data_IF_344526216179
#
_entry.id   IF_344526216179
#
_cell.length_a   1.000
_cell.length_b   1.000
_cell.length_c   1.000
_cell.angle_alpha   90.00
_cell.angle_beta   90.00
_cell.angle_gamma   90.00
#
_symmetry.space_group_name_H-M   'P 1'
#
loop_
_entity.id
_entity.type
_entity.pdbx_description
1 polymer ?
#
# COMPACT_ATOMS: atom_id res chain seq x y z
N UNK A 1 -39.56 -26.56 27.06
CA UNK A 1 -38.82 -26.58 25.45
C UNK A 1 -38.61 -25.24 24.82
N UNK A 2 -37.85 -24.76 25.25
CA UNK A 2 -37.54 -23.32 23.94
C UNK A 2 -35.91 -23.40 23.79
N UNK A 3 -36.06 -23.80 22.19
CA UNK A 3 -34.86 -24.17 21.83
C UNK A 3 -33.98 -22.63 21.64
N UNK A 4 -32.27 -22.67 21.79
CA UNK A 4 -31.70 -21.75 21.41
C UNK A 4 -31.55 -21.90 19.61
N UNK A 5 -31.46 -21.21 19.25
CA UNK A 5 -31.27 -20.58 17.51
C UNK A 5 -30.12 -20.39 17.92
N UNK A 6 -28.88 -20.88 18.21
CA UNK A 6 -27.83 -20.13 17.79
C UNK A 6 -27.52 -20.87 16.37
N UNK A 7 -27.71 -20.09 15.30
CA UNK A 7 -26.93 -20.09 13.81
C UNK A 7 -25.34 -19.04 14.23
N UNK A 8 -24.48 -19.60 14.60
CA UNK A 8 -23.08 -19.08 14.31
C UNK A 8 -23.24 -18.85 12.26
N UNK A 9 -23.21 -17.52 12.34
CA UNK A 9 -22.77 -16.89 11.23
C UNK A 9 -21.58 -17.11 11.17
N UNK A 10 -21.33 -18.39 10.06
CA UNK A 10 -20.36 -18.93 9.57
C UNK A 10 -19.76 -17.52 8.48
N UNK A 11 -18.52 -16.72 9.04
CA UNK A 11 -18.05 -15.72 8.29
C UNK A 11 -18.04 -16.29 7.31
N UNK A 12 -18.61 -16.38 6.00
CA UNK A 12 -18.42 -16.27 4.52
C UNK A 12 -17.16 -16.19 4.04
N UNK A 13 -15.86 -16.60 3.93
CA UNK A 13 -14.95 -16.69 3.38
C UNK A 13 -15.04 -15.86 2.43
N UNK A 14 -14.39 -13.83 2.55
CA UNK A 14 -14.30 -13.13 1.37
C UNK A 14 -13.49 -13.82 0.27
N UNK A 15 -13.72 -14.02 -1.12
CA UNK A 15 -13.49 -14.36 -2.00
C UNK A 15 -12.36 -12.99 -2.02
N UNK A 16 -11.46 -13.53 -1.69
CA UNK A 16 -10.19 -12.07 -2.03
C UNK A 16 -8.87 -12.61 -2.79
N UNK A 17 -8.60 -11.93 -3.73
CA UNK A 17 -7.57 -11.88 -4.55
C UNK A 17 -6.60 -11.14 -4.51
N UNK A 18 -4.95 -11.36 -4.30
CA UNK A 18 -3.70 -11.08 -4.00
C UNK A 18 -3.10 -10.27 -5.28
N UNK A 19 -3.18 -8.92 -5.90
CA UNK A 19 -2.56 -8.79 -7.37
C UNK A 19 -1.19 -7.96 -7.29
N UNK A 20 -0.30 -8.46 -8.13
CA UNK A 20 1.07 -7.99 -8.48
C UNK A 20 0.99 -7.31 -9.88
N UNK A 21 1.17 -6.49 -10.27
CA UNK A 21 1.60 -6.18 -12.08
C UNK A 21 3.20 -5.78 -11.88
N UNK A 22 3.68 -6.93 -12.38
CA UNK A 22 4.88 -6.23 -13.01
C UNK A 22 5.25 -5.47 -14.25
N UNK A 23 6.44 -4.56 -14.50
CA UNK A 23 6.70 -4.06 -15.79
C UNK A 23 7.30 -5.10 -17.10
N UNK A 24 6.72 -4.52 -18.29
CA UNK A 24 7.23 -5.45 -19.56
C UNK A 24 8.91 -5.91 -19.13
N UNK A 25 9.62 -5.64 -18.56
CA UNK A 25 11.26 -5.21 -18.40
C UNK A 25 11.49 -5.68 -16.79
N UNK A 26 10.67 -6.28 -16.13
CA UNK A 26 10.71 -6.20 -14.61
C UNK A 26 10.50 -8.35 -14.40
N UNK A 27 11.50 -8.70 -13.63
CA UNK A 27 11.50 -10.02 -13.88
C UNK A 27 10.95 -10.56 -12.45
N UNK A 28 10.58 -11.23 -11.89
CA UNK A 28 10.56 -12.05 -10.39
C UNK A 28 11.75 -12.29 -9.53
N UNK A 29 12.17 -12.41 -10.06
CA UNK A 29 14.09 -12.30 -9.76
C UNK A 29 14.36 -11.16 -9.10
N UNK A 30 14.08 -9.97 -9.33
CA UNK A 30 14.15 -8.39 -8.52
C UNK A 30 13.29 -8.50 -7.53
N UNK A 31 12.35 -9.08 -6.74
CA UNK A 31 11.65 -9.13 -6.18
C UNK A 31 10.91 -10.37 -5.22
N UNK A 32 12.11 -11.41 -5.75
CA UNK A 32 11.42 -12.83 -5.21
C UNK A 32 11.58 -12.75 -3.73
N UNK A 33 12.19 -12.31 -2.74
CA UNK A 33 11.42 -12.47 -1.38
C UNK A 33 10.27 -12.45 -0.88
N UNK A 34 10.00 -10.86 -1.54
CA UNK A 34 8.79 -9.85 -1.66
C UNK A 34 7.45 -11.12 -2.44
N UNK A 35 7.69 -11.58 -3.14
CA UNK A 35 6.84 -12.48 -4.35
C UNK A 35 6.38 -14.07 -3.76
N UNK A 36 7.45 -14.84 -3.21
CA UNK A 36 7.33 -15.78 -2.78
C UNK A 36 6.46 -15.76 -1.79
N UNK A 37 7.04 -14.36 -0.49
CA UNK A 37 6.15 -14.51 1.12
C UNK A 37 4.61 -14.44 0.32
N UNK A 38 3.97 -13.62 -0.36
CA UNK A 38 2.76 -13.33 -1.16
C UNK A 38 2.02 -14.43 -1.22
N UNK A 39 2.97 -14.76 -2.31
CA UNK A 39 2.51 -16.55 -3.10
C UNK A 39 2.75 -17.36 -2.03
N UNK A 40 3.08 -17.28 -0.74
CA UNK A 40 3.24 -18.42 -0.10
C UNK A 40 2.19 -18.19 0.95
N UNK A 41 2.00 -17.13 1.53
CA UNK A 41 0.91 -16.41 2.45
C UNK A 41 -0.36 -17.09 1.66
N UNK A 42 -0.93 -16.31 0.47
CA UNK A 42 -2.14 -16.46 0.00
C UNK A 42 -2.31 -18.17 -0.22
N UNK A 43 -1.25 -19.09 -0.65
CA UNK A 43 -1.94 -20.66 -0.60
C UNK A 43 -2.05 -21.07 0.61
N UNK A 44 -1.43 -20.51 2.02
CA UNK A 44 -1.64 -21.05 2.85
C UNK A 44 -3.13 -20.74 4.02
N UNK A 45 -3.60 -19.32 3.06
CA UNK A 45 -4.64 -19.02 3.68
C UNK A 45 -6.25 -18.80 2.55
N UNK A 46 -5.91 -19.91 1.37
CA UNK A 46 -7.00 -19.85 0.24
C UNK A 46 -7.09 -18.79 -0.33
N UNK A 47 -6.33 -17.65 -0.60
CA UNK A 47 -6.81 -16.62 -1.03
C UNK A 47 -6.08 -17.01 -2.66
N UNK A 48 -6.54 -16.48 -3.75
CA UNK A 48 -6.27 -16.08 -5.27
C UNK A 48 -5.01 -15.42 -5.25
N UNK A 49 -4.01 -15.54 -5.87
CA UNK A 49 -2.27 -14.99 -6.16
C UNK A 49 -2.60 -14.36 -7.54
N UNK A 50 -1.99 -13.95 -7.69
CA UNK A 50 -2.12 -13.55 -9.58
C UNK A 50 -0.70 -12.68 -9.87
N UNK A 51 -0.02 -12.79 -10.39
CA UNK A 51 1.61 -12.32 -10.56
C UNK A 51 1.34 -12.03 -12.04
N UNK A 52 1.11 -10.75 -12.78
CA UNK A 52 0.66 -10.36 -14.04
C UNK A 52 1.52 -9.41 -14.43
N UNK A 53 1.53 -9.56 -15.55
CA UNK A 53 3.07 -8.75 -16.63
C UNK A 53 1.83 -7.48 -17.40
N UNK A 54 2.25 -6.19 -17.37
CA UNK A 54 1.43 -5.30 -17.76
C UNK A 54 1.52 -5.35 -19.13
N UNK A 55 2.50 -5.38 -20.22
CA UNK A 55 2.52 -6.10 -21.16
C UNK A 55 1.34 -6.98 -21.62
N UNK A 56 1.09 -7.60 -21.17
CA UNK A 56 -0.16 -8.86 -21.51
C UNK A 56 -1.64 -8.03 -21.74
N UNK A 57 -1.54 -6.79 -21.18
CA UNK A 57 -2.55 -6.14 -20.85
C UNK A 57 -2.99 -4.72 -21.64
N UNK A 58 -1.46 -4.42 -22.73
CA UNK A 58 -1.16 -3.11 -23.42
C UNK A 58 -2.28 -2.83 -24.29
N UNK A 59 -3.28 -3.78 -24.79
CA UNK A 59 -4.66 -3.79 -25.78
C UNK A 59 -5.52 -3.20 -24.80
N UNK A 60 -5.41 -3.37 -24.10
CA UNK A 60 -7.01 -3.00 -22.76
C UNK A 60 -6.54 -1.94 -22.11
N UNK A 61 -5.56 -2.00 -21.50
CA UNK A 61 -4.96 -0.71 -20.80
C UNK A 61 -3.97 0.03 -21.45
N UNK A 62 -4.19 1.43 -22.16
CA UNK A 62 -2.89 2.02 -23.01
C UNK A 62 -2.48 3.10 -22.31
N UNK A 63 -1.94 2.64 -21.37
CA UNK A 63 -1.54 3.67 -20.25
C UNK A 63 0.06 3.05 -20.44
N UNK A 64 1.19 4.41 -20.81
CA UNK A 64 2.51 3.64 -21.17
C UNK A 64 3.14 3.81 -19.84
N UNK A 65 2.91 4.43 -18.53
CA UNK A 65 3.67 4.08 -17.81
C UNK A 65 2.89 2.99 -16.59
N UNK A 66 3.90 2.22 -16.77
CA UNK A 66 3.42 0.47 -15.97
C UNK A 66 2.75 0.89 -14.28
N UNK A 67 3.04 2.74 -13.89
CA UNK A 67 2.95 2.84 -12.50
C UNK A 67 0.85 3.14 -12.69
N UNK A 68 0.51 3.98 -13.69
CA UNK A 68 -0.51 3.93 -13.80
C UNK A 68 -1.61 2.96 -14.52
N UNK A 69 -0.72 1.61 -15.45
CA UNK A 69 -1.55 0.72 -16.58
C UNK A 69 -1.87 -0.59 -15.57
N UNK A 70 -0.97 -0.29 -13.85
CA UNK A 70 -1.03 -1.52 -13.25
C UNK A 70 -2.77 -1.16 -12.76
N UNK A 71 -3.15 -0.18 -12.47
CA UNK A 71 -4.73 0.38 -11.55
C UNK A 71 -5.94 -0.19 -12.91
N UNK A 72 -5.45 0.33 -14.24
CA UNK A 72 -6.48 -0.02 -15.41
C UNK A 72 -6.21 -1.56 -15.24
N UNK A 73 -5.25 -2.28 -14.67
CA UNK A 73 -5.22 -3.62 -15.09
C UNK A 73 -6.06 -4.22 -14.06
N UNK A 74 -5.92 -3.70 -13.00
CA UNK A 74 -6.66 -4.33 -11.44
C UNK A 74 -8.48 -3.81 -11.68
N UNK A 75 -8.80 -2.65 -12.43
CA UNK A 75 -10.03 -2.55 -12.76
C UNK A 75 -10.44 -3.41 -14.05
N UNK A 76 -9.69 -4.17 -14.48
CA UNK A 76 -9.97 -4.96 -15.73
C UNK A 76 -10.36 -6.39 -14.82
N UNK A 77 -9.59 -6.90 -13.85
CA UNK A 77 -9.81 -7.72 -13.79
C UNK A 77 -10.73 -7.94 -12.38
N UNK A 78 -10.87 -7.16 -11.80
CA UNK A 78 -12.41 -7.30 -10.80
C UNK A 78 -13.38 -7.21 -11.65
N UNK A 79 -13.73 -6.51 -12.76
CA UNK A 79 -14.65 -6.28 -13.47
C UNK A 79 -15.32 -8.04 -14.36
N UNK A 80 -13.84 -8.37 -14.59
CA UNK A 80 -14.25 -9.97 -15.37
C UNK A 80 -13.99 -10.99 -14.32
N UNK A 81 -13.35 -10.65 -13.17
CA UNK A 81 -13.60 -12.28 -12.20
C UNK A 81 -14.83 -12.07 -10.68
N UNK A 82 -15.06 -12.79 -10.20
CA UNK A 82 -16.03 -13.21 -9.30
C UNK A 82 -15.62 -12.70 -7.84
N UNK A 83 -14.08 -12.15 -7.88
CA UNK A 83 -13.95 -11.85 -6.53
C UNK A 83 -14.19 -10.87 -5.50
N UNK A 84 -14.56 -10.87 -4.49
CA UNK A 84 -15.29 -9.93 -3.67
C UNK A 84 -14.33 -8.57 -3.89
N UNK A 85 -13.05 -8.67 -3.33
CA UNK A 85 -12.30 -7.77 -2.93
C UNK A 85 -10.94 -8.00 -3.87
N UNK A 86 -9.99 -7.10 -4.27
CA UNK A 86 -8.99 -7.51 -4.59
C UNK A 86 -7.82 -6.30 -4.29
N UNK A 87 -6.75 -7.09 -3.44
CA UNK A 87 -5.54 -6.75 -2.90
C UNK A 87 -4.44 -6.37 -3.83
N UNK A 88 -4.57 -5.23 -4.02
CA UNK A 88 -3.11 -4.59 -4.84
C UNK A 88 -2.45 -4.48 -4.29
N UNK A 89 -0.82 -5.31 -4.30
CA UNK A 89 -0.07 -4.84 -4.10
C UNK A 89 1.59 -4.78 -5.16
N UNK A 90 2.75 -3.91 -4.99
CA UNK A 90 3.22 -3.83 -5.40
C UNK A 90 4.19 -4.68 -5.39
N UNK A 91 5.44 -5.13 -6.16
CA UNK A 91 6.37 -6.10 -6.27
C UNK A 91 7.43 -6.58 -5.36
N UNK A 92 7.52 -5.18 -4.67
CA UNK A 92 8.29 -5.08 -3.39
C UNK A 92 7.47 -5.00 -2.16
N UNK A 93 6.74 -5.51 -2.10
CA UNK A 93 5.93 -5.42 -0.85
C UNK A 93 5.68 -6.68 -0.44
N UNK A 94 6.06 -7.02 1.00
CA UNK A 94 6.09 -8.72 1.39
C UNK A 94 5.38 -9.27 2.60
N UNK A 95 4.84 -9.89 2.49
CA UNK A 95 4.33 -10.87 3.92
C UNK A 95 5.33 -10.99 5.54
N UNK A 96 5.50 -10.23 6.75
CA UNK A 96 6.48 -10.54 7.24
C UNK A 96 5.90 -11.18 8.09
N UNK A 97 4.44 -11.06 8.25
CA UNK A 97 3.52 -11.92 9.51
C UNK A 97 2.67 -12.86 9.10
N UNK A 98 3.04 -14.05 8.83
CA UNK A 98 1.97 -15.12 8.08
C UNK A 98 0.78 -15.51 8.56
N UNK A 99 0.53 -14.69 10.35
CA UNK A 99 -0.59 -15.44 10.56
C UNK A 99 -1.88 -14.34 11.09
N UNK A 100 -1.95 -13.08 10.52
CA UNK A 100 -2.34 -11.99 10.14
C UNK A 100 -3.55 -12.44 8.95
N UNK A 101 -4.88 -12.18 9.16
CA UNK A 101 -5.63 -12.18 7.95
C UNK A 101 -6.06 -10.88 6.92
N UNK A 102 -6.15 -10.83 6.37
CA UNK A 102 -6.18 -9.98 5.10
C UNK A 102 -8.00 -8.86 5.39
N UNK A 103 -8.98 -9.65 5.91
CA UNK A 103 -9.90 -9.19 6.77
C UNK A 103 -10.03 -8.37 7.91
N UNK A 104 -8.88 -8.36 8.65
CA UNK A 104 -8.81 -7.35 9.64
C UNK A 104 -8.72 -5.98 9.18
N UNK A 105 -8.38 -5.84 7.74
CA UNK A 105 -8.27 -4.46 7.00
C UNK A 105 -9.82 -3.77 6.25
N UNK A 106 -10.49 -4.76 5.95
CA UNK A 106 -11.67 -4.44 5.02
C UNK A 106 -12.66 -3.74 5.83
N UNK A 107 -13.00 -2.91 5.59
CA UNK A 107 -14.14 -2.13 5.78
C UNK A 107 -15.29 -2.16 4.45
N UNK A 108 -15.97 -2.68 5.09
CA UNK A 108 -17.32 -3.01 4.55
C UNK A 108 -18.55 -2.33 3.75
N UNK A 109 -18.55 -1.53 4.55
CA UNK A 109 -19.05 -0.07 4.01
C UNK A 109 -18.07 0.85 2.98
N UNK A 110 -17.03 0.68 2.30
CA UNK A 110 -16.08 1.66 1.67
C UNK A 110 -16.22 0.65 0.48
N UNK A 111 -15.58 1.28 -0.86
CA UNK A 111 -15.42 0.27 -2.09
C UNK A 111 -14.04 0.07 -2.20
N UNK A 112 -13.52 1.56 -2.26
CA UNK A 112 -11.59 1.51 -1.93
C UNK A 112 -11.03 1.40 -0.43
N UNK A 113 -9.87 1.03 0.19
CA UNK A 113 -9.53 1.31 1.08
C UNK A 113 -8.26 1.46 0.70
N UNK A 114 -7.11 2.33 0.90
CA UNK A 114 -6.13 3.17 1.40
C UNK A 114 -5.55 3.06 2.33
N UNK A 115 -4.39 3.25 2.47
CA UNK A 115 -3.67 3.69 3.76
C UNK A 115 -2.38 5.23 3.51
N UNK A 116 -2.48 5.83 4.58
CA UNK A 116 -1.21 6.97 4.30
C UNK A 116 -0.30 6.06 4.43
N UNK A 117 1.19 6.68 3.65
CA UNK A 117 2.16 6.72 3.74
C UNK A 117 3.34 7.13 5.58
N UNK A 118 3.60 6.29 5.76
CA UNK A 118 4.26 6.57 7.33
C UNK A 118 4.87 8.01 7.25
N UNK A 119 5.92 8.43 6.22
CA UNK A 119 7.19 8.85 6.58
C UNK A 119 6.95 10.67 5.59
N UNK A 120 5.60 10.87 4.83
CA UNK A 120 4.91 11.66 4.18
C UNK A 120 3.65 11.82 4.18
N UNK A 121 2.96 12.70 3.25
CA UNK A 121 1.57 13.18 3.58
C UNK A 121 0.73 12.42 2.69
N UNK A 122 1.80 11.37 1.75
CA UNK A 122 1.05 10.40 0.51
C UNK A 122 -0.03 9.57 0.82
N UNK A 123 -0.99 9.35 0.03
CA UNK A 123 -2.14 8.41 0.48
C UNK A 123 -0.97 7.06 -0.75
N UNK A 124 -1.06 5.70 -0.35
CA UNK A 124 -0.31 4.88 -0.72
C UNK A 124 -0.74 4.72 -1.76
N UNK A 125 0.04 4.63 -3.40
CA UNK A 125 -0.86 4.16 -4.73
C UNK A 125 -0.30 2.85 -4.35
N UNK A 126 1.09 2.31 -4.17
CA UNK A 126 1.35 1.11 -4.32
C UNK A 126 0.73 -0.13 -3.69
N UNK A 127 -0.30 0.15 -2.79
CA UNK A 127 -1.00 -0.75 -2.27
C UNK A 127 -2.85 -0.20 -1.59
N UNK A 128 -3.87 -0.97 -2.12
CA UNK A 128 -5.22 -1.08 -1.56
C UNK A 128 -6.09 -1.94 -1.72
N UNK A 129 -7.37 -2.27 -1.06
CA UNK A 129 -8.17 -3.17 -1.39
C UNK A 129 -9.00 -2.35 -2.24
N UNK A 130 -9.43 -3.11 -3.13
CA UNK A 130 -10.80 -2.95 -4.16
C UNK A 130 -11.60 -3.65 -4.17
N UNK A 131 -13.06 -3.25 -3.86
CA UNK A 131 -14.46 -3.88 -3.25
C UNK A 131 -14.54 -4.18 -5.43
N UNK A 132 -15.34 -5.55 -5.42
CA UNK A 132 -16.30 -4.92 -6.48
C UNK A 132 -17.29 -4.34 -6.65
N UNK A 133 -16.94 -3.17 -7.27
CA UNK A 133 -18.65 -2.41 -7.51
C UNK A 133 -17.83 -1.49 -8.65
N UNK A 134 -19.03 -1.17 -9.18
CA UNK A 134 -19.29 0.19 -10.38
C UNK A 134 -18.64 1.43 -9.62
N UNK A 135 -18.07 1.86 -8.38
CA UNK A 135 -17.57 2.81 -7.86
C UNK A 135 -16.01 2.70 -8.03
N UNK A 136 -15.50 1.33 -7.91
CA UNK A 136 -13.96 1.34 -7.35
C UNK A 136 -13.72 0.70 -9.05
N UNK A 137 -14.69 0.18 -9.59
CA UNK A 137 -14.08 0.28 -11.37
C UNK A 137 -13.65 1.10 -11.67
N UNK A 138 -14.80 2.11 -11.71
CA UNK A 138 -14.60 3.78 -12.53
C UNK A 138 -13.80 4.38 -11.85
N UNK A 139 -13.50 4.24 -10.72
CA UNK A 139 -12.31 5.10 -9.80
C UNK A 139 -11.03 4.69 -10.15
N UNK A 140 -10.63 3.31 -10.39
CA UNK A 140 -9.09 2.74 -10.38
C UNK A 140 -8.94 3.07 -12.53
N UNK A 141 -10.30 2.98 -13.68
CA UNK A 141 -9.88 3.62 -14.29
C UNK A 141 -9.38 4.75 -14.57
N UNK A 142 -10.57 5.92 -14.03
CA UNK A 142 -10.00 7.25 -13.82
C UNK A 142 -8.68 7.91 -13.51
N UNK A 143 -8.03 7.20 -12.42
CA UNK A 143 -6.91 7.30 -12.22
C UNK A 143 -6.11 6.73 -12.88
N UNK A 144 -6.07 5.54 -13.38
CA UNK A 144 -5.31 5.05 -14.36
C UNK A 144 -5.36 6.13 -15.82
N UNK A 145 -6.22 6.90 -16.12
CA UNK A 145 -6.35 7.90 -17.52
C UNK A 145 -5.77 9.02 -16.63
N UNK A 146 -5.32 9.34 -15.52
CA UNK A 146 -4.08 10.17 -15.16
C UNK A 146 -3.36 10.75 -15.80
N UNK A 147 -2.73 9.97 -16.34
CA UNK A 147 -1.57 9.61 -17.05
C UNK A 147 -1.53 10.94 -17.97
N UNK A 148 -3.21 10.83 -19.16
CA UNK A 148 -3.17 11.78 -20.36
C UNK A 148 -3.38 13.17 -19.64
N UNK A 149 -2.75 13.60 -18.53
CA UNK A 149 -3.71 15.36 -17.80
C UNK A 149 -2.35 15.24 -16.71
N UNK A 150 -1.38 14.56 -16.62
CA UNK A 150 -0.71 15.40 -15.67
C UNK A 150 0.42 16.35 -15.90
N UNK A 151 0.33 17.41 -14.97
CA UNK A 151 1.34 18.59 -15.43
C UNK A 151 3.02 18.13 -16.04
N UNK A 152 3.07 19.20 -16.87
CA UNK A 152 4.52 19.08 -17.36
C UNK A 152 5.54 18.81 -16.68
N UNK A 153 5.37 19.44 -15.80
CA UNK A 153 7.08 19.50 -14.35
C UNK A 153 6.65 17.75 -13.77
N UNK A 154 7.78 17.84 -12.90
CA UNK A 154 7.68 17.21 -11.99
C UNK A 154 6.54 16.54 -10.86
N UNK A 155 5.78 15.51 -11.60
CA UNK A 155 4.27 15.68 -10.70
C UNK A 155 4.35 14.15 -9.66
N UNK A 156 4.93 13.38 -9.67
CA UNK A 156 5.05 12.35 -8.87
C UNK A 156 4.46 11.00 -9.33
N UNK A 157 3.80 10.79 -10.47
CA UNK A 157 3.33 10.03 -11.07
C UNK A 157 2.24 9.62 -10.91
N UNK A 158 1.76 8.34 -10.37
CA UNK A 158 0.47 7.88 -10.02
C UNK A 158 0.40 7.97 -8.70
N UNK A 159 1.69 8.32 -7.59
CA UNK A 159 1.13 8.67 -6.63
C UNK A 159 1.14 9.97 -6.01
N UNK A 160 1.47 11.04 -7.15
CA UNK A 160 1.06 12.38 -7.49
C UNK A 160 -0.30 12.64 -7.70
N UNK A 161 -0.73 11.44 -8.84
CA UNK A 161 -1.75 11.75 -9.18
C UNK A 161 -3.54 11.38 -8.43
N UNK A 162 -3.28 10.42 -7.25
CA UNK A 162 -4.35 9.68 -6.59
C UNK A 162 -4.43 11.20 -5.93
N UNK A 163 -3.71 11.95 -5.31
CA UNK A 163 -4.26 12.83 -4.56
C UNK A 163 -5.22 13.90 -5.49
N UNK A 164 -4.99 14.53 -6.19
CA UNK A 164 -6.10 15.18 -7.30
C UNK A 164 -7.11 14.02 -7.45
N UNK A 165 -6.94 13.41 -8.25
CA UNK A 165 -8.12 12.15 -8.38
C UNK A 165 -9.11 12.35 -6.70
N UNK A 166 -9.04 12.13 -6.22
CA UNK A 166 -9.74 11.59 -4.99
C UNK A 166 -10.32 13.02 -4.45
N UNK A 167 -9.72 14.67 -4.92
CA UNK A 167 -10.60 15.65 -4.64
C UNK A 167 -11.49 15.50 -5.63
N UNK A 168 -10.99 15.35 -6.95
CA UNK A 168 -12.33 15.87 -7.60
C UNK A 168 -13.28 14.50 -8.00
N UNK A 169 -12.90 13.26 -7.50
CA UNK A 169 -14.22 12.27 -7.58
C UNK A 169 -14.89 12.29 -6.18
N UNK A 170 -14.33 12.83 -5.08
CA UNK A 170 -14.62 13.27 -3.56
C UNK A 170 -15.52 14.11 -3.40
N UNK A 171 -14.40 15.22 -3.76
CA UNK A 171 -15.07 16.77 -3.26
C UNK A 171 -15.14 17.69 -4.40
N UNK A 172 -15.53 17.53 -5.88
CA UNK A 172 -15.11 18.08 -7.25
C UNK A 172 -15.03 19.63 -6.32
N UNK A 173 -16.14 20.21 -5.75
CA UNK A 173 -15.99 21.18 -5.36
C UNK A 173 -15.12 21.72 -4.18
N UNK A 174 -14.31 21.38 -3.28
CA UNK A 174 -13.34 21.86 -2.80
C UNK A 174 -12.63 23.30 -2.77
N UNK A 175 -12.92 24.06 -2.00
CA UNK A 175 -12.64 25.47 -2.12
C UNK A 175 -11.02 25.63 -2.19
N UNK A 176 -10.36 25.04 -2.25
CA UNK A 176 -8.53 24.46 -2.09
C UNK A 176 -8.34 23.88 -3.41
N UNK A 177 -9.12 23.64 -4.52
CA UNK A 177 -8.70 22.83 -5.87
C UNK A 177 -8.00 23.28 -6.36
N UNK A 178 -8.59 24.60 -6.98
CA UNK A 178 -7.67 25.91 -7.59
C UNK A 178 -6.03 25.91 -7.32
N UNK A 179 -5.94 25.99 -6.09
CA UNK A 179 -4.47 25.95 -5.06
C UNK A 179 -3.93 25.06 -4.78
N UNK A 180 -4.29 23.90 -4.79
CA UNK A 180 -3.93 22.35 -5.08
C UNK A 180 -3.63 21.96 -6.78
N UNK A 181 -4.25 22.62 -7.65
CA UNK A 181 -3.66 22.53 -9.05
C UNK A 181 -2.55 23.67 -9.36
N UNK A 182 -2.58 24.15 -8.59
CA UNK A 182 -1.46 25.61 -9.08
C UNK A 182 -0.26 25.04 -8.41
N UNK A 183 0.02 24.36 -7.63
CA UNK A 183 0.79 23.94 -6.89
C UNK A 183 1.67 22.67 -7.80
N UNK A 184 0.65 21.77 -7.80
CA UNK A 184 0.98 20.81 -8.33
C UNK A 184 1.48 21.19 -10.19
N UNK A 185 0.93 22.22 -10.65
CA UNK A 185 1.63 22.26 -12.04
C UNK A 185 3.18 23.05 -11.72
N UNK A 186 3.30 23.73 -10.23
CA UNK A 186 4.65 24.31 -10.51
C UNK A 186 5.43 23.54 -9.20
N UNK A 187 5.31 22.10 -9.29
CA UNK A 187 6.38 20.63 -8.72
C UNK A 187 7.50 20.78 -9.23
N UNK A 188 8.68 20.50 -8.77
CA UNK A 188 10.11 20.64 -9.26
C UNK A 188 10.82 19.48 -8.23
N UNK A 189 10.98 19.11 -7.54
CA UNK A 189 11.16 18.15 -6.84
C UNK A 189 10.29 17.38 -5.60
N UNK A 190 10.57 16.41 -4.66
CA UNK A 190 9.39 16.11 -3.54
C UNK A 190 9.14 16.98 -2.91
N UNK A 191 9.86 17.72 -2.28
CA UNK A 191 9.47 19.21 -1.32
C UNK A 191 8.55 19.87 -2.10
N UNK A 192 8.53 20.19 -2.92
CA UNK A 192 7.64 20.90 -3.77
C UNK A 192 6.15 19.86 -4.04
N UNK A 193 6.37 18.84 -4.24
CA UNK A 193 5.51 17.73 -4.01
C UNK A 193 4.86 17.80 -3.03
N UNK A 194 5.56 17.08 -1.86
CA UNK A 194 4.64 17.23 -0.41
C UNK A 194 3.39 18.55 0.03
N UNK A 195 4.31 20.17 -0.40
CA UNK A 195 3.46 21.01 -0.48
C UNK A 195 1.84 20.20 -0.98
N UNK A 196 2.43 20.75 -2.62
CA UNK A 196 0.89 20.00 -3.27
C UNK A 196 -0.13 18.96 -2.39
N UNK A 197 0.76 17.30 -1.73
CA UNK A 197 -0.23 16.15 -1.38
C UNK A 197 -0.71 17.27 -0.11
N UNK A 198 0.02 17.67 0.65
CA UNK A 198 -1.03 18.72 1.80
C UNK A 198 -2.01 19.11 1.52
N UNK A 199 -2.09 19.89 0.53
CA UNK A 199 -2.56 20.89 -0.07
C UNK A 199 -4.11 19.78 -0.36
N UNK A 200 -4.09 18.83 -1.10
CA UNK A 200 -4.78 17.74 -0.94
C UNK A 200 -5.35 17.16 -0.04
N UNK A 201 -4.87 17.00 1.21
CA UNK A 201 -4.87 16.55 2.38
C UNK A 201 -5.88 17.31 2.71
N UNK A 202 -5.99 18.71 3.00
CA UNK A 202 -6.30 19.98 3.66
C UNK A 202 -7.89 19.89 2.77
N UNK A 203 -8.04 19.80 1.49
CA UNK A 203 -9.09 19.72 0.40
C UNK A 203 -10.02 18.14 1.34
N UNK A 204 -9.68 17.46 1.68
CA UNK A 204 -10.08 15.97 1.84
C UNK A 204 -10.62 16.30 3.29
N UNK A 205 -10.11 16.71 3.83
CA UNK A 205 -10.61 16.74 5.66
C UNK A 205 -11.49 16.82 5.61
N UNK A 206 -12.85 17.48 4.92
CA UNK A 206 -13.77 17.61 4.94
C UNK A 206 -14.88 16.79 4.35
N UNK A 207 -14.51 15.88 3.29
CA UNK A 207 -15.25 14.82 3.12
C UNK A 207 -16.51 13.84 4.08
N UNK A 208 -17.25 13.39 3.18
CA UNK A 208 -18.15 13.08 4.16
C UNK A 208 -18.21 11.36 3.27
N UNK A 209 -17.69 11.51 1.79
CA UNK A 209 -18.12 9.91 0.83
C UNK A 209 -17.17 8.80 2.00
N UNK A 210 -18.29 7.56 1.80
CA UNK A 210 -18.30 6.50 2.10
C UNK A 210 -17.38 5.48 1.49
N UNK A 211 -17.32 5.66 0.05
CA UNK A 211 -16.85 4.81 -0.56
C UNK A 211 -15.81 4.49 -0.97
N UNK A 212 -14.60 5.63 0.12
CA UNK A 212 -13.40 5.54 0.05
C UNK A 212 -12.53 5.50 1.71
N UNK A 213 -12.25 4.60 1.56
CA UNK A 213 -11.47 4.61 3.37
C UNK A 213 -10.30 4.64 3.28
N UNK A 214 -9.35 5.43 3.90
CA UNK A 214 -7.80 5.56 4.08
C UNK A 214 -7.57 5.48 5.87
N UNK A 215 -7.05 4.95 6.01
CA UNK A 215 -6.27 4.11 7.35
C UNK A 215 -5.31 5.18 7.30
N UNK A 216 -5.37 5.91 8.96
CA UNK A 216 -3.73 6.64 8.95
C UNK A 216 -2.66 6.14 9.23
N UNK A 217 -1.30 6.74 9.46
CA UNK A 217 -0.46 6.45 9.16
C UNK A 217 -0.40 5.81 10.30
N UNK A 218 0.25 4.27 10.38
CA UNK A 218 0.79 3.23 11.14
C UNK A 218 -0.34 2.00 11.21
N UNK A 219 -1.44 2.32 10.61
CA UNK A 219 -2.67 1.77 11.17
C UNK A 219 -3.11 0.74 9.77
N UNK A 220 -2.79 0.91 8.40
CA UNK A 220 -2.59 -0.39 7.35
C UNK A 220 -2.22 -1.14 7.45
N UNK A 221 -1.53 -1.94 6.26
CA UNK A 221 -1.05 -3.52 6.41
C UNK A 221 0.67 -3.45 5.88
N UNK A 222 0.96 -2.20 5.48
CA UNK A 222 2.14 -2.54 5.20
C UNK A 222 2.81 -1.13 5.71
N UNK A 223 4.25 -1.38 5.92
CA UNK A 223 5.26 -0.06 5.98
C UNK A 223 6.31 -0.27 5.47
N UNK A 224 7.14 0.57 5.21
CA UNK A 224 8.46 0.68 4.99
C UNK A 224 9.78 0.11 5.64
N UNK A 225 10.12 -1.34 5.25
CA UNK A 225 11.00 -1.48 5.99
C UNK A 225 12.28 -1.03 6.64
N UNK A 226 12.63 0.19 6.07
CA UNK A 226 13.53 1.50 6.50
C UNK A 226 13.15 2.11 7.45
N UNK A 227 11.79 2.08 8.23
CA UNK A 227 11.27 2.82 9.24
C UNK A 227 11.85 2.31 10.38
N UNK A 228 12.42 1.13 10.20
CA UNK A 228 12.81 0.81 12.18
C UNK A 228 13.57 -0.19 11.84
N UNK A 229 14.51 -0.02 10.38
CA UNK A 229 16.17 -1.07 10.17
C UNK A 229 15.50 -2.49 9.91
N UNK A 230 14.50 -3.09 9.69
CA UNK A 230 13.52 -4.22 9.12
C UNK A 230 13.47 -4.38 10.47
N UNK A 231 13.49 -4.68 11.71
CA UNK A 231 13.15 -5.14 12.75
C UNK A 231 11.40 -4.60 12.84
N UNK A 232 11.14 -6.11 13.24
CA UNK A 232 9.45 -6.12 13.05
C UNK A 232 8.70 -6.96 14.71
N UNK A 233 7.39 -6.64 14.82
CA UNK A 233 6.74 -7.30 15.92
C UNK A 233 5.64 -8.10 15.32
N UNK A 234 5.13 -9.54 15.32
CA UNK A 234 4.13 -10.04 15.25
C UNK A 234 2.75 -9.61 15.48
N UNK A 235 2.60 -8.61 16.59
CA UNK A 235 1.35 -7.82 17.54
C UNK A 235 1.17 -6.47 16.20
N UNK A 236 2.17 -6.08 15.84
CA UNK A 236 1.95 -4.91 14.96
C UNK A 236 1.99 -4.73 13.48
N UNK A 237 3.02 -5.48 12.78
CA UNK A 237 3.00 -5.57 11.41
C UNK A 237 2.55 -6.91 11.28
N UNK A 238 2.64 -6.70 9.39
CA UNK A 238 1.40 -7.66 8.81
C UNK A 238 2.80 -7.75 7.44
N UNK A 239 2.94 -6.49 6.69
CA UNK A 239 3.97 -6.70 5.76
C UNK A 239 4.77 -5.48 5.48
N UNK A 240 6.09 -5.83 4.53
CA UNK A 240 6.65 -4.69 4.65
C UNK A 240 6.75 -4.24 3.00
N UNK A 241 6.71 -2.82 2.85
CA UNK A 241 7.08 -2.66 1.46
C UNK A 241 8.73 -2.00 1.40
N UNK A 242 9.30 -1.67 0.01
CA UNK A 242 10.67 -1.36 -0.15
C UNK A 242 11.82 -2.76 0.15
N UNK A 243 11.05 -4.00 -0.52
CA UNK A 243 11.39 -4.90 -0.61
C UNK A 243 12.73 -5.63 -1.60
N UNK A 244 12.83 -5.46 -2.70
CA UNK A 244 13.85 -5.20 -3.65
C UNK A 244 15.03 -5.89 -3.39
N UNK A 245 15.01 -7.11 -4.52
CA UNK A 245 16.38 -7.67 -4.64
C UNK A 245 17.75 -7.06 -3.97
N UNK A 246 17.86 -6.03 -5.12
CA UNK A 246 19.04 -5.52 -5.20
C UNK A 246 19.34 -4.87 -3.67
N UNK A 247 18.44 -4.36 -3.40
CA UNK A 247 18.47 -3.59 -1.86
C UNK A 247 18.36 -4.36 -0.48
N UNK A 248 18.75 -6.07 -0.72
CA UNK A 248 18.58 -6.66 -0.12
C UNK A 248 19.93 -7.16 0.90
N UNK A 249 20.35 -6.42 1.99
CA UNK A 249 21.62 -6.87 2.91
C UNK A 249 21.63 -8.51 3.46
N UNK A 250 22.24 -9.10 3.90
CA UNK A 250 22.53 -10.24 4.43
C UNK A 250 22.78 -9.82 6.04
N UNK A 251 21.43 -10.09 6.86
CA UNK A 251 21.40 -9.62 8.27
C UNK A 251 22.83 -10.17 9.14
N UNK A 252 23.34 -9.64 9.98
CA UNK A 252 24.19 -10.11 10.96
C UNK A 252 23.85 -9.31 12.29
N UNK A 253 23.76 -10.21 13.57
CA UNK A 253 23.12 -10.00 14.85
C UNK A 253 24.09 -9.30 15.58
N UNK A 254 23.72 -7.77 16.01
CA UNK A 254 24.56 -7.29 16.94
C UNK A 254 24.51 -7.45 18.31
N UNK A 255 25.26 -6.91 18.78
CA UNK A 255 24.94 -6.85 20.67
C UNK A 255 23.99 -5.83 21.25
N UNK A 256 24.10 -4.85 19.98
CA UNK A 256 23.24 -3.83 20.26
C UNK A 256 22.26 -3.45 19.36
N UNK A 257 20.91 -3.33 19.44
CA UNK A 257 20.08 -3.42 18.41
C UNK A 257 19.35 -2.02 18.17
N UNK A 258 19.42 -1.58 16.60
CA UNK A 258 19.15 -0.24 16.43
C UNK A 258 18.32 -0.32 15.47
N UNK A 259 16.98 0.41 16.02
CA UNK A 259 16.25 0.93 14.94
C UNK A 259 16.19 2.06 13.77
N UNK A 260 17.19 2.61 14.31
CA UNK A 260 17.36 3.76 13.26
C UNK A 260 18.30 2.64 12.22
N UNK A 261 18.26 3.33 11.28
CA UNK A 261 19.24 2.89 10.03
C UNK A 261 18.84 3.78 8.50
N UNK A 262 19.48 3.59 7.40
CA UNK A 262 19.47 4.27 6.56
C UNK A 262 18.10 4.37 5.71
N UNK A 263 17.41 5.58 5.00
CA UNK A 263 16.19 5.83 4.66
C UNK A 263 16.15 5.11 3.16
N UNK A 264 15.09 4.60 3.05
CA UNK A 264 14.90 3.94 1.71
C UNK A 264 15.68 2.45 1.02
N UNK A 265 17.03 2.22 1.84
CA UNK A 265 17.74 1.12 1.95
C UNK A 265 18.87 0.95 2.75
N UNK A 266 19.22 -0.18 2.58
CA UNK A 266 18.85 -1.48 2.68
C UNK A 266 18.06 -2.04 3.25
N UNK A 267 17.35 -3.38 3.20
CA UNK A 267 16.59 -3.77 3.77
C UNK A 267 16.86 -5.11 4.40
N UNK A 268 17.02 -6.15 5.60
CA UNK A 268 16.69 -7.47 6.20
C UNK A 268 15.82 -8.12 5.68
N UNK A 269 16.33 -9.64 5.27
CA UNK A 269 15.49 -10.39 5.35
C UNK A 269 14.83 -10.90 6.65
N UNK A 270 13.53 -11.28 7.36
CA UNK A 270 12.86 -11.23 8.57
C UNK A 270 12.90 -12.88 8.78
N UNK A 271 12.76 -13.53 7.48
CA UNK A 271 13.32 -15.02 7.44
C UNK A 271 14.54 -15.65 7.56
N UNK A 272 15.01 -16.68 8.18
CA UNK A 272 16.52 -17.04 8.35
C UNK A 272 16.72 -17.88 7.15
N UNK A 273 15.78 -18.74 6.31
CA UNK A 273 15.60 -19.26 5.15
C UNK A 273 14.69 -18.51 4.39
N UNK A 274 15.10 -18.09 2.70
CA UNK A 274 14.30 -18.38 1.62
C UNK A 274 12.71 -19.12 1.90
N UNK A 275 11.51 -18.94 1.51
CA UNK A 275 10.46 -19.75 1.88
C UNK A 275 10.72 -20.86 0.13
N UNK A 276 10.11 -22.21 0.74
CA UNK A 276 10.34 -22.47 -0.52
C UNK A 276 8.54 -23.13 -1.31
N UNK A 277 8.38 -22.67 -2.68
CA UNK A 277 6.47 -22.26 -2.80
C UNK A 277 6.53 -23.76 -2.81
N UNK A 278 7.00 -25.28 -3.28
CA UNK A 278 6.41 -26.36 -3.10
C UNK A 278 6.25 -26.87 -1.80
N UNK A 279 6.71 -26.60 -0.67
CA UNK A 279 6.10 -26.46 0.61
C UNK A 279 5.23 -25.84 0.97
N UNK A 280 4.67 -24.84 0.56
CA UNK A 280 3.68 -23.88 0.77
C UNK A 280 2.32 -24.61 0.24
N UNK A 281 2.71 -25.22 -1.04
CA UNK A 281 1.26 -26.18 -1.48
C UNK A 281 1.37 -27.35 -1.20
N UNK A 282 2.19 -28.27 -0.34
CA UNK A 282 1.80 -29.27 0.71
C UNK A 282 1.42 -29.03 1.51
N UNK A 283 1.00 -27.54 2.17
CA UNK A 283 0.46 -27.71 3.58
C UNK A 283 1.99 -27.62 4.55
N UNK A 284 3.39 -27.51 4.47
CA UNK A 284 4.25 -27.74 4.56
C UNK A 284 5.62 -26.73 5.15
N UNK A 285 5.32 -25.24 4.36
CA UNK A 285 6.24 -24.19 5.00
C UNK A 285 6.02 -24.01 6.18
N UNK A 286 7.42 -24.14 6.54
CA UNK A 286 7.50 -23.16 7.93
C UNK A 286 8.34 -21.63 8.06
N UNK A 287 7.66 -20.49 8.45
CA UNK A 287 8.05 -19.50 8.31
C UNK A 287 9.10 -19.24 9.48
N UNK A 288 10.62 -19.40 9.49
CA UNK A 288 11.40 -19.50 10.23
C UNK A 288 11.92 -17.92 10.64
N UNK A 289 11.75 -16.96 10.55
CA UNK A 289 11.53 -15.96 11.60
C UNK A 289 12.98 -16.14 11.90
N UNK A 290 14.04 -14.79 11.79
CA UNK A 290 14.96 -14.72 12.62
C UNK A 290 14.66 -13.84 14.17
N UNK A 291 14.95 -14.35 15.15
CA UNK A 291 14.80 -13.75 16.42
C UNK A 291 15.49 -12.53 16.99
N UNK A 292 16.76 -12.17 16.30
CA UNK A 292 17.26 -11.16 16.81
C UNK A 292 16.71 -9.80 15.98
N UNK A 293 15.90 -9.86 14.97
CA UNK A 293 14.88 -9.29 13.97
C UNK A 293 13.18 -8.84 14.78
N UNK A 294 13.21 -9.97 15.94
CA UNK A 294 11.85 -9.40 16.29
C UNK A 294 11.97 -8.56 17.44
N UNK A 295 11.81 -7.17 17.45
CA UNK A 295 11.65 -6.24 18.51
C UNK A 295 10.61 -6.59 19.26
N UNK A 296 10.70 -5.63 20.65
CA UNK A 296 9.36 -5.31 21.48
C UNK A 296 8.60 -4.49 21.17
N UNK A 297 6.90 -4.60 21.32
CA UNK A 297 6.19 -3.94 20.86
C UNK A 297 6.43 -2.17 21.11
N UNK A 298 6.44 -1.85 22.40
CA UNK A 298 7.12 -0.83 22.89
C UNK A 298 7.80 0.00 22.45
N UNK A 299 8.80 -0.85 22.62
CA UNK A 299 10.01 -0.31 21.74
C UNK A 299 10.05 0.14 19.90
N UNK A 300 9.10 -0.93 19.28
CA UNK A 300 8.89 -0.23 17.96
C UNK A 300 7.59 0.70 17.76
N UNK A 301 6.93 0.48 18.83
CA UNK A 301 6.18 1.95 18.84
C UNK A 301 6.49 3.42 19.55
N UNK A 302 7.38 3.34 20.09
CA UNK A 302 8.16 4.77 20.75
C UNK A 302 8.65 5.00 19.61
N UNK A 303 9.72 4.20 18.76
CA UNK A 303 10.49 4.87 17.44
C UNK A 303 9.79 5.21 16.57
N UNK A 304 8.57 4.52 16.64
CA UNK A 304 7.81 5.10 15.07
C UNK A 304 6.41 6.24 15.72
N UNK A 305 6.23 6.12 16.98
CA UNK A 305 5.63 7.67 17.54
C UNK A 305 6.69 8.69 17.08
N UNK A 306 7.82 8.66 17.44
CA UNK A 306 8.67 9.81 17.34
C UNK A 306 8.82 10.03 15.66
N UNK A 307 8.87 9.29 14.80
CA UNK A 307 9.05 9.38 13.58
C UNK A 307 7.90 9.77 13.19
N UNK A 308 6.40 9.52 13.48
CA UNK A 308 5.09 10.27 13.34
C UNK A 308 5.20 11.62 14.02
N UNK A 309 5.70 12.35 15.06
CA UNK A 309 5.40 13.37 15.65
C UNK A 309 6.49 14.22 14.52
N UNK A 310 7.56 14.00 14.02
CA UNK A 310 8.07 14.70 12.79
C UNK A 310 7.90 15.08 11.50
N UNK A 311 6.79 14.31 11.10
CA UNK A 311 5.89 13.92 10.24
C UNK A 311 4.74 15.29 10.76
N UNK A 312 4.15 15.02 11.34
CA UNK A 312 3.17 16.08 11.79
C UNK A 312 3.71 17.28 12.05
N UNK A 313 5.17 17.94 12.50
CA UNK A 313 5.39 19.08 12.61
C UNK A 313 5.71 19.49 11.68
N UNK A 314 6.21 18.96 10.34
CA UNK A 314 6.77 19.35 9.17
C UNK A 314 5.00 19.90 8.56
N UNK A 315 4.14 18.82 8.75
CA UNK A 315 2.39 19.31 8.33
C UNK A 315 2.30 20.32 8.81
N UNK A 316 2.86 20.57 10.03
CA UNK A 316 2.05 22.52 10.73
C UNK A 316 2.98 23.28 10.20
N UNK A 317 4.07 23.02 9.58
CA UNK A 317 5.04 24.26 8.87
C UNK A 317 4.67 24.64 8.00
N UNK A 318 4.16 23.32 7.27
CA UNK A 318 3.81 23.33 5.49
C UNK A 318 2.16 23.94 5.44
N UNK A 319 1.48 23.75 6.41
CA UNK A 319 0.50 24.25 6.82
C UNK A 319 0.21 25.92 6.61
N UNK A 320 0.77 26.52 7.41
CA UNK A 320 1.41 27.98 7.26
C UNK A 320 1.44 28.48 5.91
N UNK A 321 2.33 28.14 4.91
CA UNK A 321 2.21 27.86 3.60
C UNK A 321 1.43 28.01 2.58
N UNK A 322 -0.17 26.68 2.89
CA UNK A 322 -0.85 26.91 2.46
C UNK A 322 -2.38 27.79 2.64
N UNK A 323 -2.31 28.03 4.52
CA UNK A 323 -3.36 29.49 4.61
C UNK A 323 -2.66 30.45 3.98
N UNK A 324 -1.53 30.69 3.42
CA UNK A 324 -1.27 32.13 3.10
C UNK A 324 -1.69 32.27 1.53
N UNK A 325 -1.85 30.75 0.93
CA UNK A 325 -2.64 31.23 -0.67
C UNK A 325 -3.87 31.12 -1.02
N UNK A 326 -4.87 30.84 0.57
CA UNK A 326 -6.23 30.97 0.84
C UNK A 326 -6.99 32.24 0.03
#
# INVERSE_FOLDING_TARGET
MRGNTTVSEQLKQENIAIITVLSSNSTRSQYKTALDSIECYAIQNNYTFMELNGKDYSFICEQKDITFQRHCIVAEILKRNNFTWILFVDSDIGVVHEKRKLEEFIKQDADLIFYERFFNFEVMAGSYFAKKSTFAIRFLRGWADYEFRLPRNFHGRDNGAIHMWLIEVLVPNAPLTPVCWELWRNTTSFETLTRYTLCCREALKNSTAQEVFIYDKGNGWARDSWLTNSYWNPERDFMFHSRKEIDKMKFVSTNNRSLEGPEFSPWFDTLRSPLNLAMCREGKSIWSHEPALIATREELERHLNMKKQLVLEEYENKLEFINRKR
#
